data_IF_405608283136
#
_entry.id   IF_405608283136
#
_cell.length_a   1.000
_cell.length_b   1.000
_cell.length_c   1.000
_cell.angle_alpha   90.00
_cell.angle_beta   90.00
_cell.angle_gamma   90.00
#
_symmetry.space_group_name_H-M   'P 1'
#
loop_
_entity.id
_entity.type
_entity.pdbx_description
1 polymer ?
#
# COMPACT_ATOMS: atom_id res chain seq x y z
N UNK A 1 10.79 4.65 -6.17
CA UNK A 1 10.40 4.31 -7.85
C UNK A 1 11.59 4.26 -8.53
N UNK A 2 12.55 3.02 -9.22
CA UNK A 2 12.81 3.01 -9.80
C UNK A 2 13.04 3.86 -11.13
N UNK A 3 14.19 4.06 -11.70
CA UNK A 3 14.00 5.20 -12.89
C UNK A 3 13.97 4.01 -14.06
N UNK A 4 13.62 4.59 -15.22
CA UNK A 4 13.42 3.11 -16.14
C UNK A 4 14.40 2.87 -16.94
N UNK A 5 15.68 4.36 -16.72
CA UNK A 5 16.73 3.69 -17.30
C UNK A 5 17.44 2.68 -16.50
N UNK A 6 17.69 2.46 -15.15
CA UNK A 6 17.70 1.72 -14.20
C UNK A 6 17.11 -0.05 -14.58
N UNK A 7 16.15 0.30 -14.88
CA UNK A 7 15.54 -1.34 -15.34
C UNK A 7 16.17 -2.10 -16.12
N UNK A 8 16.45 -3.53 -16.18
CA UNK A 8 16.63 -4.27 -17.21
C UNK A 8 15.87 -3.78 -18.39
N UNK A 9 16.80 -4.18 -19.93
CA UNK A 9 16.07 -3.48 -20.71
C UNK A 9 14.97 -4.77 -21.74
N UNK A 10 15.26 -5.88 -21.33
CA UNK A 10 14.19 -7.07 -21.31
C UNK A 10 12.58 -6.19 -20.58
N UNK A 11 12.97 -5.80 -19.51
CA UNK A 11 11.36 -5.40 -18.75
C UNK A 11 11.00 -3.95 -19.02
N UNK A 12 12.23 -3.13 -19.38
CA UNK A 12 12.03 -1.55 -20.05
C UNK A 12 11.01 -2.09 -20.83
N UNK A 13 11.49 -2.54 -22.23
CA UNK A 13 9.68 -2.78 -23.02
C UNK A 13 8.68 -3.03 -22.83
N UNK A 14 8.13 -4.08 -21.38
CA UNK A 14 7.14 -4.34 -21.50
C UNK A 14 6.50 -2.63 -20.49
N UNK A 15 7.10 -2.16 -19.57
CA UNK A 15 6.79 -1.03 -18.69
C UNK A 15 6.47 0.04 -19.67
N UNK A 16 7.44 -0.16 -20.89
CA UNK A 16 6.88 1.23 -22.30
C UNK A 16 5.67 0.88 -23.00
N UNK A 17 5.75 -0.66 -22.99
CA UNK A 17 4.28 -1.24 -24.01
C UNK A 17 3.00 -0.74 -23.08
N UNK A 18 3.06 -1.01 -21.87
CA UNK A 18 1.51 -1.04 -20.87
C UNK A 18 0.65 0.31 -21.24
N UNK A 19 -0.44 -0.85 -21.46
CA UNK A 19 -1.78 0.20 -22.12
C UNK A 19 -2.17 1.31 -20.75
N UNK A 20 -1.69 2.24 -21.16
CA UNK A 20 -2.19 3.05 -20.26
C UNK A 20 -3.37 4.23 -20.64
N UNK A 21 -4.53 3.60 -21.80
CA UNK A 21 -5.18 4.31 -22.42
C UNK A 21 -6.58 4.32 -21.49
N UNK A 22 -7.13 5.62 -21.44
CA UNK A 22 -8.42 5.84 -20.70
C UNK A 22 -7.74 6.80 -19.68
N UNK A 23 -7.04 7.24 -19.32
CA UNK A 23 -6.20 8.00 -18.62
C UNK A 23 -5.81 9.20 -19.22
N UNK A 24 -6.16 9.47 -19.99
CA UNK A 24 -6.19 10.65 -21.64
C UNK A 24 -6.48 12.20 -21.14
N UNK A 25 -6.58 13.06 -20.15
CA UNK A 25 -6.99 14.68 -20.51
C UNK A 25 -7.05 14.20 -18.43
N UNK A 26 -6.93 13.74 -17.95
CA UNK A 26 -7.33 13.43 -16.32
C UNK A 26 -5.87 14.20 -15.68
N UNK A 27 -6.31 15.15 -14.92
CA UNK A 27 -5.68 16.34 -14.10
C UNK A 27 -5.25 15.17 -12.55
N UNK A 28 -4.43 14.47 -12.41
CA UNK A 28 -4.69 13.37 -11.10
C UNK A 28 -3.95 14.43 -9.83
N UNK A 29 -2.88 15.34 -10.28
CA UNK A 29 -1.94 16.21 -9.52
C UNK A 29 -2.77 17.79 -9.02
N UNK A 30 -3.80 17.97 -8.32
CA UNK A 30 -4.72 19.16 -7.37
C UNK A 30 -4.00 19.57 -6.43
N UNK A 31 -4.05 20.64 -6.66
CA UNK A 31 -4.04 21.96 -5.67
C UNK A 31 -4.46 20.76 -3.98
N UNK A 32 -3.55 21.11 -2.89
CA UNK A 32 -4.61 20.07 -2.08
C UNK A 32 -4.97 20.85 -1.15
N UNK A 33 -5.97 20.47 0.15
CA UNK A 33 -6.69 21.10 1.06
C UNK A 33 -5.68 21.38 1.74
N UNK A 34 -5.84 22.10 2.94
CA UNK A 34 -5.41 21.96 4.21
C UNK A 34 -5.54 20.63 4.66
N UNK A 35 -4.31 20.18 5.42
CA UNK A 35 -3.57 18.88 5.75
C UNK A 35 -4.88 18.22 7.17
N UNK A 36 -5.13 19.46 8.11
CA UNK A 36 -6.65 19.00 8.90
C UNK A 36 -7.88 18.61 8.15
N UNK A 37 -7.92 18.82 6.88
CA UNK A 37 -9.46 18.59 6.17
C UNK A 37 -9.03 17.27 5.04
N UNK A 38 -7.30 16.79 5.01
CA UNK A 38 -7.44 16.03 4.03
C UNK A 38 -8.44 14.50 4.31
N UNK A 39 -8.93 13.36 3.90
CA UNK A 39 -8.76 12.10 4.02
C UNK A 39 -7.88 11.61 2.91
N UNK A 40 -7.31 10.54 3.91
CA UNK A 40 -5.94 10.00 3.15
C UNK A 40 -6.70 8.40 3.16
N UNK A 41 -6.04 7.93 1.38
CA UNK A 41 -5.94 6.61 1.46
C UNK A 41 -4.50 6.30 1.17
N UNK A 42 -4.20 4.84 1.43
CA UNK A 42 -2.73 4.38 1.25
C UNK A 42 -3.14 3.21 0.60
N UNK A 43 -2.63 3.46 -0.59
CA UNK A 43 -2.96 2.53 -2.01
C UNK A 43 -1.19 1.49 -1.77
N UNK A 44 -1.09 0.44 -1.52
CA UNK A 44 0.08 -0.50 -1.40
C UNK A 44 -0.50 -2.02 -1.75
N UNK A 45 1.02 -2.34 -2.41
CA UNK A 45 0.55 -4.06 -2.72
C UNK A 45 1.16 -4.93 -1.19
N UNK A 46 1.04 -4.19 -0.16
CA UNK A 46 1.28 -4.50 1.29
C UNK A 46 0.27 -5.74 1.56
N UNK A 47 -0.83 -5.64 0.95
CA UNK A 47 -1.95 -6.57 1.62
C UNK A 47 -2.00 -6.32 2.86
N UNK A 48 -2.58 -4.87 3.47
CA UNK A 48 -2.86 -4.78 4.81
C UNK A 48 -4.59 -4.95 4.73
N UNK A 49 -4.56 -5.95 6.11
CA UNK A 49 -5.94 -6.21 6.48
C UNK A 49 -6.12 -6.47 7.91
N UNK A 50 -7.21 -6.78 8.67
CA UNK A 50 -7.47 -7.36 10.12
C UNK A 50 -7.14 -8.69 10.10
N UNK A 51 -6.87 -9.27 10.85
CA UNK A 51 -6.43 -11.04 10.74
C UNK A 51 -8.19 -11.50 11.34
N UNK A 52 -8.34 -12.16 10.40
CA UNK A 52 -9.45 -13.27 10.39
C UNK A 52 -10.16 -12.60 8.86
N UNK A 53 -9.89 -11.38 8.43
CA UNK A 53 -10.31 -11.24 6.87
C UNK A 53 -10.00 -12.35 6.15
N UNK A 54 -11.23 -12.04 5.08
CA UNK A 54 -10.54 -13.35 3.82
C UNK A 54 -9.16 -12.94 2.88
N UNK A 55 -8.39 -14.11 2.85
CA UNK A 55 -7.23 -13.72 1.53
C UNK A 55 -7.49 -12.51 0.43
N UNK A 56 -6.77 -11.82 0.26
CA UNK A 56 -6.66 -10.91 -0.70
C UNK A 56 -6.39 -12.01 -2.38
N UNK A 57 -6.95 -12.06 -3.28
CA UNK A 57 -7.06 -13.00 -4.12
C UNK A 57 -5.96 -12.14 -5.47
N UNK A 58 -5.68 -12.56 -6.86
CA UNK A 58 -4.69 -12.26 -7.17
C UNK A 58 -5.76 -11.07 -8.32
N UNK A 59 -5.13 -10.08 -8.63
CA UNK A 59 -5.72 -9.52 -8.98
C UNK A 59 -7.00 -8.43 -8.23
N UNK A 60 -7.25 -8.86 -6.78
CA UNK A 60 -7.72 -8.18 -6.05
C UNK A 60 -8.04 -6.20 -6.77
N UNK A 61 -8.93 -5.64 -6.96
CA UNK A 61 -9.27 -4.40 -7.14
C UNK A 61 -10.06 -3.96 -5.83
N UNK A 62 -10.44 -4.66 -4.95
CA UNK A 62 -11.11 -4.24 -3.83
C UNK A 62 -9.88 -3.32 -2.62
N UNK A 63 -10.97 -3.12 -1.51
CA UNK A 63 -10.13 -2.49 -0.57
C UNK A 63 -10.56 -2.89 0.94
N UNK A 64 -9.81 -3.14 1.45
CA UNK A 64 -10.49 -2.49 2.91
C UNK A 64 -10.10 -1.55 4.14
N UNK A 65 -10.93 -1.38 5.10
CA UNK A 65 -10.74 0.29 5.66
C UNK A 65 -10.35 -0.87 7.28
N UNK A 66 -9.50 -0.15 7.65
CA UNK A 66 -8.46 -0.91 8.98
C UNK A 66 -9.01 0.11 9.77
N UNK A 67 -9.78 0.35 10.83
CA UNK A 67 -10.42 1.69 11.86
C UNK A 67 -9.22 1.83 12.85
N UNK A 68 -9.65 3.55 12.66
CA UNK A 68 -8.18 3.78 13.89
C UNK A 68 -7.90 3.58 14.90
N UNK A 69 -8.99 2.76 15.71
CA UNK A 69 -9.26 2.48 17.18
C UNK A 69 -8.69 0.78 17.24
N UNK A 70 -8.17 0.20 16.28
CA UNK A 70 -8.02 -1.38 16.23
C UNK A 70 -6.26 -1.48 17.10
N UNK A 71 -6.81 -2.73 17.78
CA UNK A 71 -5.51 -3.12 18.32
C UNK A 71 -4.21 -3.44 16.92
N UNK A 72 -2.76 -2.61 17.25
CA UNK A 72 -1.99 -2.98 16.34
C UNK A 72 -1.45 -4.46 16.02
N UNK A 73 -1.80 -5.18 17.13
CA UNK A 73 -1.83 -7.10 17.04
C UNK A 73 -2.50 -7.47 16.24
N UNK A 74 -3.35 -7.34 15.65
CA UNK A 74 -4.67 -8.19 15.03
C UNK A 74 -4.33 -6.87 13.20
N UNK A 75 -3.85 -5.89 13.27
CA UNK A 75 -3.48 -5.82 12.01
C UNK A 75 -2.19 -6.52 11.26
N UNK A 76 -2.54 -6.86 9.86
CA UNK A 76 -1.36 -8.27 9.01
C UNK A 76 -1.41 -7.91 8.01
N UNK A 77 0.16 -8.04 7.59
CA UNK A 77 0.34 -8.02 6.51
C UNK A 77 0.62 -9.35 5.12
N UNK A 78 -0.47 -9.30 4.50
CA UNK A 78 -0.56 -10.78 3.92
C UNK A 78 0.00 -11.24 2.65
N UNK A 79 1.14 -9.96 2.20
CA UNK A 79 1.78 -10.26 0.84
C UNK A 79 2.05 -11.35 0.59
N UNK A 80 2.09 -11.87 -0.84
CA UNK A 80 2.07 -13.08 -0.87
C UNK A 80 3.98 -13.76 -1.29
N UNK A 81 4.06 -12.60 -1.71
CA UNK A 81 6.01 -12.48 -1.61
C UNK A 81 6.88 -12.71 -0.12
N UNK A 82 7.21 -13.53 0.16
CA UNK A 82 8.11 -14.26 0.76
C UNK A 82 9.47 -13.38 0.88
N UNK A 83 9.92 -12.54 -0.05
CA UNK A 83 10.86 -11.54 0.10
C UNK A 83 10.12 -10.17 0.26
N UNK A 84 8.88 -9.94 0.49
CA UNK A 84 8.29 -8.71 1.05
C UNK A 84 9.27 -8.35 2.41
N UNK A 85 9.20 -7.10 2.21
CA UNK A 85 9.90 -6.54 3.49
C UNK A 85 8.71 -6.18 4.53
N UNK A 86 9.11 -6.58 5.69
CA UNK A 86 7.93 -6.44 6.89
C UNK A 86 8.30 -5.88 7.85
N UNK A 87 9.90 -5.21 8.18
CA UNK A 87 10.68 -4.85 9.02
C UNK A 87 9.83 -3.27 9.36
N UNK A 88 9.66 -2.66 8.96
CA UNK A 88 9.07 -0.89 8.94
C UNK A 88 7.51 -1.22 9.35
N UNK A 89 6.66 -2.21 8.81
CA UNK A 89 5.67 -2.21 9.05
C UNK A 89 5.54 -3.09 10.26
N UNK A 90 6.46 -3.87 11.24
CA UNK A 90 6.30 -4.56 12.16
C UNK A 90 7.15 -3.20 13.26
N UNK A 91 7.88 -2.66 13.04
CA UNK A 91 8.42 -1.63 13.85
C UNK A 91 7.10 -0.73 13.93
N UNK A 92 6.68 0.22 13.67
CA UNK A 92 5.45 0.91 13.38
C UNK A 92 4.34 0.43 14.17
N UNK A 93 4.14 -1.10 14.00
CA UNK A 93 3.00 -1.50 14.78
C UNK A 93 3.16 -1.52 16.19
N UNK A 94 4.56 -2.04 16.38
CA UNK A 94 4.99 -2.71 18.50
C UNK A 94 5.23 -1.65 18.54
N UNK A 95 5.99 -0.65 18.08
CA UNK A 95 6.79 0.55 19.20
C UNK A 95 5.14 1.38 19.91
N UNK A 96 4.32 0.88 19.22
CA UNK A 96 2.27 1.25 19.63
C UNK A 96 2.40 0.09 20.95
N UNK A 97 2.26 -0.81 20.60
CA UNK A 97 2.13 -1.71 21.85
C UNK A 97 2.71 -1.48 22.66
N UNK A 98 4.02 -1.31 22.97
CA UNK A 98 5.15 -1.10 23.82
C UNK A 98 4.45 0.29 25.25
N UNK A 99 3.77 1.08 24.17
CA UNK A 99 3.24 2.45 24.90
C UNK A 99 2.13 2.56 26.10
N UNK A 100 1.59 1.63 25.63
CA UNK A 100 0.20 1.26 26.04
C UNK A 100 0.31 0.74 27.87
N UNK A 101 1.57 0.17 28.23
CA UNK A 101 2.00 0.06 29.87
C UNK A 101 2.01 0.36 30.58
N UNK A 102 1.53 1.44 31.06
CA UNK A 102 2.02 2.14 32.43
C UNK A 102 0.32 2.84 32.57
#
# INVERSE_FOLDING_TARGET
MARLETIPSSEQKMVIELDCSGFEGREPFVAPKPMSERRVAILSTAALNMRGDAIYERDATDFRVIPGDVDPADVVMSHISVNFDRTGFQEDLMERAAQVTE
#
